data_IF_537476945700
#
_entry.id   IF_537476945700
#
_cell.length_a   1.000
_cell.length_b   1.000
_cell.length_c   1.000
_cell.angle_alpha   90.00
_cell.angle_beta   90.00
_cell.angle_gamma   90.00
#
_symmetry.space_group_name_H-M   'P 1'
#
loop_
_entity.id
_entity.type
_entity.pdbx_description
1 polymer ?
#
# COMPACT_ATOMS: atom_id res chain seq x y z
N UNK A 1 -26.16 19.62 -2.71
CA UNK A 1 -26.38 19.36 -4.10
C UNK A 1 -25.01 18.25 -4.64
N UNK A 2 -25.51 17.04 -4.07
CA UNK A 2 -24.41 15.83 -5.03
C UNK A 2 -25.01 15.59 -6.18
N UNK A 3 -24.47 16.43 -7.10
CA UNK A 3 -24.66 15.86 -8.40
C UNK A 3 -23.18 15.03 -9.37
N UNK A 4 -23.62 14.08 -10.25
CA UNK A 4 -22.88 13.01 -10.64
C UNK A 4 -21.24 13.61 -10.67
N UNK A 5 -20.91 14.54 -10.82
CA UNK A 5 -19.45 15.26 -11.01
C UNK A 5 -18.67 15.33 -9.72
N UNK A 6 -19.63 15.67 -8.46
CA UNK A 6 -18.83 15.27 -7.73
C UNK A 6 -19.12 14.29 -6.84
N UNK A 7 -19.25 13.01 -7.38
CA UNK A 7 -19.55 11.97 -7.18
C UNK A 7 -18.39 11.18 -7.98
N UNK A 8 -17.89 12.01 -9.10
CA UNK A 8 -16.78 11.43 -9.74
C UNK A 8 -15.41 11.78 -9.78
N UNK A 9 -15.29 13.23 -9.01
CA UNK A 9 -14.29 14.13 -8.21
C UNK A 9 -13.80 13.11 -7.40
N UNK A 10 -14.25 12.86 -5.95
CA UNK A 10 -14.54 11.83 -5.09
C UNK A 10 -13.96 11.00 -5.11
N UNK A 11 -14.46 10.34 -6.36
CA UNK A 11 -13.61 9.09 -6.70
C UNK A 11 -12.38 9.08 -7.50
N UNK A 12 -11.91 9.75 -7.90
CA UNK A 12 -11.06 10.05 -8.56
C UNK A 12 -9.68 10.67 -7.35
N UNK A 13 -10.21 11.42 -6.58
CA UNK A 13 -9.42 11.67 -5.12
C UNK A 13 -8.63 10.41 -4.71
N UNK A 14 -10.00 9.51 -4.02
CA UNK A 14 -9.95 8.47 -3.36
C UNK A 14 -8.83 7.45 -4.10
N UNK A 15 -8.98 7.17 -5.32
CA UNK A 15 -8.23 6.55 -6.18
C UNK A 15 -6.90 7.13 -5.73
N UNK A 16 -6.58 8.41 -6.45
CA UNK A 16 -5.45 8.56 -6.76
C UNK A 16 -4.53 8.25 -4.88
N UNK A 17 -5.30 9.01 -3.95
CA UNK A 17 -4.94 8.63 -2.51
C UNK A 17 -4.40 7.04 -2.26
N UNK A 18 -5.12 5.84 -2.80
CA UNK A 18 -4.58 4.52 -2.71
C UNK A 18 -3.51 4.17 -3.65
N UNK A 19 -3.69 4.62 -4.75
CA UNK A 19 -2.48 4.90 -5.49
C UNK A 19 -0.89 5.47 -5.08
N UNK A 20 -1.29 6.53 -4.57
CA UNK A 20 -0.03 7.31 -3.82
C UNK A 20 0.35 6.40 -2.56
N UNK A 21 -0.94 5.60 -1.46
CA UNK A 21 -0.13 4.60 -0.77
C UNK A 21 0.28 3.30 -1.30
N UNK A 22 0.22 2.93 -2.30
CA UNK A 22 0.31 1.47 -2.99
C UNK A 22 1.76 1.69 -3.41
N UNK A 23 1.91 3.09 -4.40
CA UNK A 23 3.19 3.21 -5.20
C UNK A 23 4.16 3.66 -4.23
N UNK A 24 4.17 4.36 -3.10
CA UNK A 24 5.09 5.24 -2.67
C UNK A 24 5.23 4.90 -1.33
N UNK A 25 3.97 4.93 -0.37
CA UNK A 25 4.37 4.56 0.92
C UNK A 25 4.62 3.26 1.46
N UNK A 26 4.15 2.31 0.67
CA UNK A 26 4.00 0.89 1.14
C UNK A 26 5.33 0.22 0.67
N UNK A 27 6.02 0.76 -1.07
CA UNK A 27 7.61 0.32 -1.04
C UNK A 27 8.48 0.80 0.11
N UNK A 28 8.88 2.14 0.13
CA UNK A 28 8.92 3.12 1.77
C UNK A 28 9.04 2.02 2.74
N UNK A 29 7.71 1.16 3.25
CA UNK A 29 7.71 0.33 3.83
C UNK A 29 8.55 -0.91 4.66
N UNK A 30 8.11 -0.97 2.48
CA UNK A 30 9.23 -2.26 2.28
C UNK A 30 10.63 -2.57 2.05
N UNK A 31 10.92 -1.51 1.93
CA UNK A 31 12.82 -1.37 1.77
C UNK A 31 13.07 -1.04 2.88
N UNK A 32 12.64 0.20 3.37
CA UNK A 32 13.48 0.60 4.35
C UNK A 32 13.07 0.13 5.80
N UNK A 33 11.83 -0.97 6.00
CA UNK A 33 11.49 -1.30 7.16
C UNK A 33 11.44 -2.56 7.34
N UNK A 34 10.80 -3.12 6.23
CA UNK A 34 10.82 -4.42 6.46
C UNK A 34 11.72 -5.77 6.01
N UNK A 35 12.48 -5.13 4.83
CA UNK A 35 13.58 -5.92 4.52
C UNK A 35 15.15 -5.98 5.10
N UNK A 36 15.29 -5.53 6.34
CA UNK A 36 16.19 -6.11 7.19
C UNK A 36 15.60 -6.99 7.55
N UNK A 37 14.11 -7.41 8.27
CA UNK A 37 14.02 -8.27 8.97
C UNK A 37 14.19 -9.80 8.29
N UNK A 38 13.60 -9.47 7.00
CA UNK A 38 13.04 -10.49 6.73
C UNK A 38 14.86 -11.07 5.78
N UNK A 39 16.40 -10.22 5.75
CA UNK A 39 17.02 -10.55 5.49
C UNK A 39 17.97 -11.45 6.63
N UNK A 40 17.89 -11.07 7.91
CA UNK A 40 17.97 -11.34 9.21
C UNK A 40 17.71 -12.85 9.52
N UNK A 41 15.93 -12.97 8.64
CA UNK A 41 15.48 -14.06 8.72
C UNK A 41 16.17 -15.28 7.82
N UNK A 42 16.85 -15.00 7.44
CA UNK A 42 18.04 -16.20 6.13
C UNK A 42 17.49 -15.69 5.08
N UNK A 43 16.45 -14.75 4.70
CA UNK A 43 15.67 -14.56 2.93
C UNK A 43 17.04 -13.53 2.06
N UNK A 44 18.00 -14.73 1.47
CA UNK A 44 19.00 -14.10 0.60
C UNK A 44 18.71 -14.59 -0.42
N UNK A 45 19.23 -13.91 -1.80
CA UNK A 45 20.03 -12.52 -1.40
C UNK A 45 19.04 -11.34 -1.22
N UNK A 46 19.91 -10.14 -0.53
CA UNK A 46 18.95 -8.97 -0.28
C UNK A 46 17.79 -8.42 -1.06
N UNK A 47 18.28 -8.77 -2.25
CA UNK A 47 17.60 -8.05 -3.40
C UNK A 47 15.79 -9.13 -2.97
N UNK A 48 16.24 -10.48 -3.12
CA UNK A 48 15.32 -10.97 -2.76
C UNK A 48 14.06 -10.63 -1.37
N UNK A 49 14.87 -10.05 -0.25
CA UNK A 49 14.32 -9.89 0.66
C UNK A 49 14.01 -9.06 0.93
N UNK A 50 14.55 -7.74 -0.12
CA UNK A 50 13.69 -6.17 -0.57
C UNK A 50 12.38 -6.37 -1.21
N UNK A 51 12.57 -7.53 -2.25
CA UNK A 51 10.96 -7.81 -3.53
C UNK A 51 9.74 -7.89 -2.05
N UNK A 52 10.21 -9.48 -1.62
CA UNK A 52 9.34 -9.59 -0.31
C UNK A 52 8.54 -8.89 0.30
N UNK A 53 9.40 -8.03 0.91
CA UNK A 53 8.88 -7.38 1.81
C UNK A 53 8.46 -6.30 0.93
N UNK A 54 8.59 -5.50 -0.13
CA UNK A 54 7.59 -4.93 -0.65
C UNK A 54 6.24 -5.06 -0.92
N UNK A 55 5.92 -6.64 -1.78
CA UNK A 55 5.53 -7.69 -2.00
C UNK A 55 4.24 -7.45 -0.37
N UNK A 56 4.92 -8.08 0.62
CA UNK A 56 4.25 -7.85 1.68
C UNK A 56 3.56 -6.44 2.34
N UNK A 57 4.17 -5.20 2.25
CA UNK A 57 3.92 -3.99 2.67
C UNK A 57 2.79 -3.62 1.57
N UNK A 58 2.75 -3.95 0.71
CA UNK A 58 1.71 -3.56 -0.40
C UNK A 58 -0.06 -4.32 -0.22
N UNK A 59 0.60 -5.84 -0.03
CA UNK A 59 -0.63 -6.24 0.03
C UNK A 59 -1.71 -6.15 1.75
N UNK A 60 -0.69 -5.88 2.64
CA UNK A 60 -0.96 -5.25 3.91
C UNK A 60 -1.76 -3.89 4.10
N UNK A 61 -1.18 -2.60 2.57
CA UNK A 61 -1.06 -1.39 2.33
C UNK A 61 -3.00 -1.86 2.03
N UNK A 62 -3.44 -2.52 1.05
CA UNK A 62 -4.31 -2.84 0.14
C UNK A 62 -5.06 -3.72 0.88
N UNK A 63 -5.00 -4.09 1.83
CA UNK A 63 -6.09 -4.68 2.83
C UNK A 63 -6.69 -3.94 3.84
N UNK A 64 -5.38 -3.27 4.60
CA UNK A 64 -5.46 -1.72 5.15
C UNK A 64 -6.64 -0.94 4.81
N UNK A 65 -6.28 -0.38 3.43
CA UNK A 65 -6.99 0.51 2.28
C UNK A 65 -8.48 -0.30 2.21
N UNK A 66 -9.10 -1.40 1.80
CA UNK A 66 -10.43 -2.10 1.83
C UNK A 66 -10.67 -2.08 3.30
N UNK A 67 -9.99 -2.81 4.34
CA UNK A 67 -10.99 -2.29 5.60
C UNK A 67 -11.40 -1.00 6.36
N UNK A 68 -10.47 -0.17 6.08
CA UNK A 68 -10.83 1.31 6.52
C UNK A 68 -12.46 2.07 5.17
N UNK A 69 -12.17 1.68 3.84
CA UNK A 69 -12.91 1.83 3.07
C UNK A 69 -14.37 1.07 3.35
N UNK A 70 -14.18 -0.48 3.93
CA UNK A 70 -15.13 -0.95 4.17
C UNK A 70 -16.42 -0.74 5.97
N UNK A 71 -15.35 -0.05 6.51
CA UNK A 71 -15.53 0.30 7.70
C UNK A 71 -16.70 1.79 7.54
N UNK A 72 -16.56 2.54 6.46
CA UNK A 72 -17.34 3.68 6.50
C UNK A 72 -19.00 3.59 5.81
N UNK A 73 -19.04 2.31 5.18
CA UNK A 73 -20.49 1.93 4.74
C UNK A 73 -21.30 1.40 6.57
#
# INVERSE_FOLDING_TARGET
MFGPRSLEKNMRIALAIALACVVIVAPLIGVYALSPFFFVWGLEPYQLAVAVAVMVAEALTLTALVFLVGRKR
#
